data_IF_633839980006
#
_entry.id   IF_633839980006
#
_cell.length_a   1.000
_cell.length_b   1.000
_cell.length_c   1.000
_cell.angle_alpha   90.00
_cell.angle_beta   90.00
_cell.angle_gamma   90.00
#
_symmetry.space_group_name_H-M   'P 1'
#
loop_
_entity.id
_entity.type
_entity.pdbx_description
1 polymer ?
#
# COMPACT_ATOMS: atom_id res chain seq x y z
N UNK A 1 -13.77 66.61 -8.56
CA UNK A 1 -13.38 65.01 -9.27
C UNK A 1 -13.43 64.27 -7.64
N UNK A 2 -14.59 64.03 -7.39
CA UNK A 2 -15.20 63.32 -6.22
C UNK A 2 -15.23 62.00 -6.96
N UNK A 3 -14.80 61.41 -5.98
CA UNK A 3 -15.49 59.52 -5.65
C UNK A 3 -13.82 58.52 -4.71
N UNK A 4 -14.43 58.64 -3.72
CA UNK A 4 -14.68 57.50 -2.78
C UNK A 4 -13.17 56.43 -2.85
N UNK A 5 -12.46 56.71 -2.21
CA UNK A 5 -11.77 55.89 -1.34
C UNK A 5 -12.53 55.36 -0.12
N UNK A 6 -13.20 54.37 -0.31
CA UNK A 6 -13.47 53.38 1.05
C UNK A 6 -14.01 51.72 0.03
N UNK A 7 -13.98 50.94 1.02
CA UNK A 7 -14.61 49.98 1.12
C UNK A 7 -15.02 48.65 -0.04
N UNK A 8 -13.60 47.81 -0.36
CA UNK A 8 -14.24 46.44 -0.28
C UNK A 8 -12.88 45.84 0.81
N UNK A 9 -13.05 46.23 1.68
CA UNK A 9 -13.21 45.37 3.41
C UNK A 9 -13.89 43.93 2.90
N UNK A 10 -12.44 43.10 3.26
CA UNK A 10 -12.34 41.75 2.95
C UNK A 10 -13.58 40.90 3.66
N UNK A 11 -14.49 39.52 2.59
CA UNK A 11 -15.20 38.89 2.43
C UNK A 11 -14.45 38.04 3.03
N UNK A 12 -13.72 37.60 4.54
CA UNK A 12 -13.52 36.09 4.69
C UNK A 12 -15.30 36.07 5.35
N UNK A 13 -15.36 34.93 4.10
CA UNK A 13 -16.17 33.67 4.48
C UNK A 13 -16.63 33.22 5.71
N UNK A 14 -17.31 34.00 7.09
CA UNK A 14 -17.04 32.93 7.88
C UNK A 14 -17.74 31.32 7.97
N UNK A 15 -16.97 30.67 7.19
CA UNK A 15 -17.38 28.91 6.91
C UNK A 15 -17.33 28.42 8.75
N UNK A 16 -18.75 29.35 9.45
CA UNK A 16 -19.51 28.48 10.62
C UNK A 16 -19.64 27.13 10.16
N UNK A 17 -18.37 26.16 9.76
CA UNK A 17 -18.64 24.91 10.27
C UNK A 17 -19.68 24.88 11.50
N UNK A 18 -20.57 24.18 11.28
CA UNK A 18 -21.35 24.19 12.56
C UNK A 18 -20.81 22.65 13.00
N UNK A 19 -20.34 22.70 14.15
CA UNK A 19 -19.52 21.52 14.88
C UNK A 19 -20.46 20.57 14.70
N UNK A 20 -21.99 20.35 14.87
CA UNK A 20 -22.89 19.10 14.62
C UNK A 20 -22.40 18.33 13.04
N UNK A 21 -22.06 19.43 11.91
CA UNK A 21 -22.11 19.17 11.11
C UNK A 21 -20.52 18.16 10.74
N UNK A 22 -19.49 19.00 11.22
CA UNK A 22 -17.96 18.71 11.12
C UNK A 22 -18.00 17.09 11.82
N UNK A 23 -18.57 16.92 13.12
CA UNK A 23 -18.80 15.75 13.66
C UNK A 23 -19.53 14.45 13.46
N UNK A 24 -20.37 14.87 12.43
CA UNK A 24 -21.10 13.91 11.46
C UNK A 24 -20.14 13.27 10.27
N UNK A 25 -19.57 14.63 9.68
CA UNK A 25 -18.94 14.24 8.90
C UNK A 25 -17.48 12.70 9.23
N UNK A 26 -16.95 13.55 10.54
CA UNK A 26 -16.01 12.95 11.17
C UNK A 26 -16.06 11.56 11.54
N UNK A 27 -17.71 11.39 12.29
CA UNK A 27 -17.98 10.22 12.36
C UNK A 27 -18.10 8.99 11.17
N UNK A 28 -18.76 9.55 9.93
CA UNK A 28 -18.82 8.73 8.72
C UNK A 28 -17.76 8.43 8.45
N UNK A 29 -16.57 9.46 8.21
CA UNK A 29 -15.05 8.88 7.92
C UNK A 29 -14.81 8.24 8.71
N UNK A 30 -15.06 8.23 9.87
CA UNK A 30 -14.69 7.35 10.96
C UNK A 30 -14.79 5.80 10.90
N UNK A 31 -16.40 5.66 10.61
CA UNK A 31 -17.26 4.70 10.23
C UNK A 31 -16.41 3.84 8.77
N UNK A 32 -15.86 4.37 7.76
CA UNK A 32 -15.75 4.22 6.42
C UNK A 32 -14.23 3.43 6.36
N UNK A 33 -13.55 4.21 7.49
CA UNK A 33 -12.11 3.99 7.73
C UNK A 33 -12.14 2.76 8.50
N UNK A 34 -12.79 2.84 9.57
CA UNK A 34 -12.59 1.30 10.31
C UNK A 34 -13.48 -0.09 9.49
N UNK A 35 -14.60 0.33 8.94
CA UNK A 35 -14.53 -0.37 7.59
C UNK A 35 -13.72 -1.39 6.97
N UNK A 36 -13.01 -0.35 6.39
CA UNK A 36 -12.00 -0.33 5.32
C UNK A 36 -10.26 -0.61 6.09
N UNK A 37 -10.16 -0.43 7.30
CA UNK A 37 -9.49 -0.85 8.30
C UNK A 37 -9.61 -2.90 8.64
N UNK A 38 -11.10 -2.98 8.82
CA UNK A 38 -11.51 -4.40 9.19
C UNK A 38 -11.52 -5.40 7.89
N UNK A 39 -11.91 -4.46 6.88
CA UNK A 39 -11.80 -5.04 5.71
C UNK A 39 -10.14 -5.75 5.06
N UNK A 40 -9.03 -5.05 5.25
CA UNK A 40 -8.13 -4.62 5.08
C UNK A 40 -7.08 -5.56 6.19
N UNK A 41 -7.50 -5.70 7.22
CA UNK A 41 -6.90 -6.53 8.57
C UNK A 41 -7.23 -7.86 7.76
N UNK A 42 -8.24 -8.12 7.21
CA UNK A 42 -8.65 -9.68 6.85
C UNK A 42 -8.10 -10.16 5.52
N UNK A 43 -7.91 -9.42 4.99
CA UNK A 43 -7.14 -9.87 3.19
C UNK A 43 -5.92 -9.39 3.33
N UNK A 44 -5.33 -8.56 4.11
CA UNK A 44 -3.90 -8.78 4.61
C UNK A 44 -3.04 -9.97 4.97
N UNK A 45 -3.85 -10.73 5.54
CA UNK A 45 -3.02 -11.65 6.07
C UNK A 45 -2.74 -13.22 5.05
N UNK A 46 -4.19 -13.09 4.43
CA UNK A 46 -4.66 -13.80 2.97
C UNK A 46 -3.47 -13.55 1.93
N UNK A 47 -3.34 -12.32 1.44
CA UNK A 47 -2.46 -11.84 0.31
C UNK A 47 -1.10 -11.63 1.04
N UNK A 48 -0.69 -11.91 1.96
CA UNK A 48 0.75 -11.86 2.99
C UNK A 48 1.01 -13.31 2.59
N UNK A 49 0.14 -14.27 3.40
CA UNK A 49 0.32 -15.61 3.23
C UNK A 49 0.58 -16.24 1.94
N UNK A 50 -0.43 -15.86 0.46
CA UNK A 50 -0.06 -16.29 -0.96
C UNK A 50 1.15 -15.65 -1.47
N UNK A 51 1.75 -14.28 -1.33
CA UNK A 51 3.08 -14.18 -1.47
C UNK A 51 4.30 -14.26 -0.79
N UNK A 52 4.26 -14.91 0.30
CA UNK A 52 4.96 -15.85 0.98
C UNK A 52 5.06 -17.32 0.11
N UNK A 53 4.06 -17.83 0.21
CA UNK A 53 4.00 -19.35 -0.72
C UNK A 53 4.69 -19.13 -1.91
N UNK A 54 3.72 -17.98 -2.58
CA UNK A 54 4.59 -17.72 -4.19
C UNK A 54 6.15 -17.87 -4.43
N UNK A 55 6.75 -16.93 -3.41
CA UNK A 55 7.89 -15.84 -2.77
C UNK A 55 8.88 -17.60 -2.31
N UNK A 56 8.31 -18.14 -1.94
CA UNK A 56 9.07 -19.74 -1.28
C UNK A 56 9.34 -20.30 -2.75
N UNK A 57 8.20 -20.69 -3.47
CA UNK A 57 8.38 -21.51 -4.60
C UNK A 57 9.13 -21.27 -5.34
N UNK A 58 9.47 -19.37 -5.87
CA UNK A 58 10.13 -19.03 -6.73
C UNK A 58 11.73 -18.95 -6.27
N UNK A 59 11.85 -19.31 -4.94
CA UNK A 59 13.28 -19.45 -4.53
C UNK A 59 13.58 -21.13 -4.35
N UNK A 60 12.84 -21.71 -4.45
CA UNK A 60 13.23 -22.99 -4.79
C UNK A 60 13.30 -23.61 -6.51
N UNK A 61 12.40 -22.94 -7.04
CA UNK A 61 12.84 -22.97 -8.62
C UNK A 61 13.65 -22.82 -9.10
N UNK A 62 14.01 -21.60 -8.46
CA UNK A 62 15.38 -20.70 -8.76
C UNK A 62 17.09 -21.67 -8.60
N UNK A 63 16.49 -22.33 -7.04
CA UNK A 63 17.72 -23.32 -6.83
C UNK A 63 17.90 -24.03 -8.23
N UNK A 64 16.58 -25.13 -7.96
CA UNK A 64 16.39 -25.92 -8.86
C UNK A 64 16.91 -25.39 -10.51
N UNK A 65 16.33 -24.71 -10.94
CA UNK A 65 16.89 -24.55 -12.38
C UNK A 65 18.15 -23.77 -12.18
N UNK A 66 18.94 -23.03 -11.06
CA UNK A 66 19.82 -22.40 -11.12
C UNK A 66 21.30 -23.66 -11.30
N UNK A 67 20.65 -24.73 -10.22
CA UNK A 67 21.76 -25.92 -10.83
C UNK A 67 21.59 -26.89 -11.99
N UNK A 68 20.30 -26.79 -12.28
CA UNK A 68 20.31 -27.53 -13.86
C UNK A 68 20.75 -26.80 -14.73
N UNK A 69 20.39 -25.50 -15.06
CA UNK A 69 21.37 -24.47 -15.83
C UNK A 69 22.55 -24.10 -15.88
N UNK A 70 23.51 -24.23 -14.51
CA UNK A 70 24.81 -24.16 -13.94
C UNK A 70 25.25 -25.52 -14.92
N UNK A 71 25.05 -26.75 -14.97
CA UNK A 71 25.46 -27.99 -15.53
C UNK A 71 25.71 -27.58 -17.18
N UNK A 72 24.66 -26.33 -17.80
CA UNK A 72 24.51 -25.86 -19.30
C UNK A 72 25.39 -24.67 -19.56
N UNK A 73 26.19 -24.15 -18.29
CA UNK A 73 26.95 -22.62 -18.16
C UNK A 73 26.18 -21.25 -18.37
N UNK A 74 24.58 -21.74 -17.82
CA UNK A 74 23.69 -20.52 -17.73
C UNK A 74 23.85 -19.57 -16.81
N UNK A 75 23.73 -20.89 -15.81
CA UNK A 75 23.01 -21.33 -14.38
C UNK A 75 22.72 -19.81 -13.52
N UNK A 76 24.03 -19.42 -13.43
CA UNK A 76 24.01 -18.21 -12.31
C UNK A 76 22.85 -16.69 -12.78
N UNK A 77 22.69 -16.47 -13.71
CA UNK A 77 21.52 -15.66 -14.30
C UNK A 77 20.20 -15.75 -13.67
N UNK A 78 19.62 -16.86 -14.12
CA UNK A 78 18.26 -17.29 -13.65
C UNK A 78 18.25 -17.76 -12.11
N UNK A 79 19.56 -18.38 -11.60
CA UNK A 79 19.11 -17.94 -10.18
C UNK A 79 19.50 -17.04 -9.35
N UNK A 80 20.16 -15.86 -9.68
CA UNK A 80 20.23 -14.94 -9.21
C UNK A 80 18.69 -13.51 -9.37
N UNK A 81 18.48 -13.75 -10.23
CA UNK A 81 16.83 -13.20 -11.00
C UNK A 81 15.85 -14.02 -9.90
N UNK A 82 15.81 -14.97 -9.82
CA UNK A 82 14.52 -16.19 -9.44
C UNK A 82 15.30 -15.61 -7.91
N UNK A 83 16.48 -15.52 -7.34
CA UNK A 83 16.67 -15.59 -5.86
C UNK A 83 16.19 -14.20 -5.24
N UNK A 84 16.14 -12.87 -6.13
CA UNK A 84 16.23 -11.85 -5.78
C UNK A 84 14.39 -11.22 -6.28
N UNK A 85 14.17 -11.85 -7.17
CA UNK A 85 12.12 -11.80 -6.64
C UNK A 85 12.02 -12.41 -5.73
N UNK A 86 12.07 -13.84 -5.49
CA UNK A 86 11.77 -14.74 -4.79
C UNK A 86 11.82 -14.02 -2.84
N UNK A 87 12.73 -13.35 -2.31
CA UNK A 87 13.14 -12.73 -1.30
C UNK A 87 12.43 -12.14 -1.33
N UNK A 88 11.63 -11.27 -2.66
CA UNK A 88 11.16 -9.72 -2.46
C UNK A 88 10.09 -9.91 -1.89
N UNK A 89 9.70 -11.36 -2.21
CA UNK A 89 8.04 -11.74 -2.19
C UNK A 89 7.84 -11.89 -1.32
N UNK A 90 9.12 -13.03 -0.09
CA UNK A 90 9.04 -13.61 0.60
C UNK A 90 9.11 -12.43 1.85
N UNK A 91 9.67 -11.50 1.36
CA UNK A 91 9.53 -10.12 2.54
C UNK A 91 8.57 -9.24 2.52
N UNK A 92 8.00 -8.99 1.55
CA UNK A 92 6.41 -8.48 1.54
C UNK A 92 5.86 -9.24 2.18
N UNK A 93 5.31 -10.27 2.16
CA UNK A 93 4.59 -11.74 2.34
C UNK A 93 4.59 -11.28 4.03
N UNK A 94 5.49 -11.43 4.65
CA UNK A 94 5.73 -11.57 6.06
C UNK A 94 5.67 -10.01 6.28
N UNK A 95 5.83 -8.81 5.66
CA UNK A 95 5.58 -7.99 6.15
C UNK A 95 3.89 -7.44 6.08
N UNK A 96 3.49 -8.40 5.43
CA UNK A 96 1.76 -7.95 5.15
C UNK A 96 0.97 -8.82 6.71
N UNK A 97 1.45 -10.20 6.96
CA UNK A 97 0.79 -11.08 7.49
C UNK A 97 1.28 -10.46 9.01
N UNK A 98 2.61 -9.67 9.30
CA UNK A 98 2.84 -9.41 10.95
C UNK A 98 2.05 -8.23 10.90
#
# INVERSE_FOLDING_TARGET
MDSANSAIKGEKKPVIIDEEILDKEAKELGEYAEKQYKYNALWRPVVGGLLFGLGGAIVVMAAVFGWTYHLLGQGYLTMFFGMLIGFTMLYIGIGMTS
#
